data_IF_017531668911
#
_entry.id   IF_017531668911
#
_cell.length_a   1.000
_cell.length_b   1.000
_cell.length_c   1.000
_cell.angle_alpha   90.00
_cell.angle_beta   90.00
_cell.angle_gamma   90.00
#
_symmetry.space_group_name_H-M   'P 1'
#
loop_
_entity.id
_entity.type
_entity.pdbx_description
1 polymer ?
#
# COMPACT_ATOMS: atom_id res chain seq x y z
N UNK A 1 -28.85 -11.63 -13.13
CA UNK A 1 -27.64 -10.89 -14.38
C UNK A 1 -28.22 -11.28 -15.49
N UNK A 2 -28.19 -10.47 -16.41
CA UNK A 2 -28.48 -10.53 -18.15
C UNK A 2 -27.83 -10.18 -18.99
N UNK A 3 -28.08 -10.95 -20.03
CA UNK A 3 -26.90 -11.02 -21.13
C UNK A 3 -26.28 -9.46 -21.51
N UNK A 4 -24.93 -9.59 -21.52
CA UNK A 4 -24.46 -7.96 -21.83
C UNK A 4 -24.19 -7.70 -20.79
N UNK A 5 -24.96 -8.26 -19.60
CA UNK A 5 -24.75 -7.09 -18.07
C UNK A 5 -23.63 -7.62 -17.28
N UNK A 6 -22.58 -6.98 -16.68
CA UNK A 6 -21.37 -7.50 -15.89
C UNK A 6 -21.81 -6.85 -14.67
N UNK A 7 -21.78 -7.24 -13.36
CA UNK A 7 -21.81 -6.80 -11.90
C UNK A 7 -20.84 -7.41 -11.33
N UNK A 8 -19.76 -6.00 -10.91
CA UNK A 8 -18.52 -6.35 -9.52
C UNK A 8 -19.18 -6.07 -8.46
N UNK A 9 -19.44 -6.70 -7.07
CA UNK A 9 -19.53 -5.99 -5.86
C UNK A 9 -17.89 -6.08 -4.96
N UNK A 10 -17.46 -5.01 -4.65
CA UNK A 10 -16.61 -4.38 -3.67
C UNK A 10 -17.11 -4.45 -2.51
N UNK A 11 -16.28 -5.34 -1.56
CA UNK A 11 -16.89 -5.49 -0.07
C UNK A 11 -15.79 -4.38 0.39
N UNK A 12 -16.20 -3.56 1.69
CA UNK A 12 -15.23 -2.93 2.48
C UNK A 12 -15.88 -3.27 3.56
N UNK A 13 -15.21 -3.98 4.80
CA UNK A 13 -16.15 -4.23 6.25
C UNK A 13 -15.78 -2.99 7.23
N UNK A 14 -15.87 -2.84 8.21
CA UNK A 14 -15.71 -2.18 9.38
C UNK A 14 -14.70 -2.70 9.71
N UNK A 15 -14.13 -3.87 10.25
CA UNK A 15 -13.24 -4.92 10.70
C UNK A 15 -12.19 -4.29 10.19
N UNK A 16 -12.22 -4.84 8.83
CA UNK A 16 -11.16 -4.95 7.73
C UNK A 16 -10.48 -3.71 7.85
N UNK A 17 -10.99 -2.58 7.82
CA UNK A 17 -10.55 -1.53 7.28
C UNK A 17 -10.08 -0.95 8.58
N UNK A 18 -10.73 -1.05 9.87
CA UNK A 18 -9.84 -0.80 11.34
C UNK A 18 -8.76 -1.79 11.58
N UNK A 19 -8.36 -3.36 11.12
CA UNK A 19 -7.05 -3.88 11.27
C UNK A 19 -5.75 -3.20 10.72
N UNK A 20 -6.05 -2.97 9.26
CA UNK A 20 -5.29 -2.18 8.02
C UNK A 20 -5.11 -1.02 8.33
N UNK A 21 -5.89 -0.27 8.91
CA UNK A 21 -5.56 1.19 10.04
C UNK A 21 -4.90 0.87 10.64
N UNK A 22 -4.40 -0.14 11.93
CA UNK A 22 -4.35 -0.10 12.75
C UNK A 22 -2.50 -0.25 12.38
N UNK A 23 -2.53 -1.80 11.36
CA UNK A 23 -1.28 -1.96 11.03
C UNK A 23 -0.60 -0.76 10.59
N UNK A 24 -1.57 0.21 9.71
CA UNK A 24 -0.46 0.94 9.06
C UNK A 24 0.36 2.16 10.37
N UNK A 25 -0.69 2.47 11.36
CA UNK A 25 0.17 3.06 12.23
C UNK A 25 0.91 2.37 12.88
N UNK A 26 0.90 1.18 13.59
CA UNK A 26 1.95 0.58 14.17
C UNK A 26 3.17 0.16 13.34
N UNK A 27 2.98 0.22 12.07
CA UNK A 27 4.26 -0.03 11.15
C UNK A 27 4.82 0.94 10.56
N UNK A 28 4.28 2.57 10.73
CA UNK A 28 4.69 3.99 10.57
C UNK A 28 5.59 4.02 12.17
N UNK A 29 5.02 3.90 13.49
CA UNK A 29 5.67 3.92 14.58
C UNK A 29 7.05 2.90 14.57
N UNK A 30 6.45 1.81 14.67
CA UNK A 30 7.73 0.74 14.23
C UNK A 30 8.87 0.85 13.39
N UNK A 31 9.27 1.84 12.23
CA UNK A 31 9.45 2.17 11.11
C UNK A 31 9.95 3.66 11.09
N UNK A 32 9.43 4.21 12.63
CA UNK A 32 10.07 5.63 12.65
C UNK A 32 9.42 6.63 10.97
N UNK A 33 8.33 6.24 11.18
CA UNK A 33 7.97 6.81 9.90
C UNK A 33 6.95 8.18 10.63
N UNK A 34 7.13 9.03 10.22
CA UNK A 34 6.14 10.38 10.46
C UNK A 34 4.78 11.06 10.11
N UNK A 35 4.50 10.09 8.98
CA UNK A 35 3.08 10.49 8.45
C UNK A 35 2.29 9.24 7.92
N UNK A 36 1.15 9.28 8.15
CA UNK A 36 0.32 8.21 7.09
C UNK A 36 -0.99 8.79 6.42
N UNK A 37 -1.27 8.87 5.21
CA UNK A 37 -2.51 9.37 4.69
C UNK A 37 -2.86 8.15 3.99
N UNK A 38 -4.27 8.29 4.33
CA UNK A 38 -5.77 7.79 3.82
C UNK A 38 -5.73 7.59 2.22
N UNK A 39 -5.64 7.14 1.85
CA UNK A 39 -6.19 7.60 -0.20
C UNK A 39 -7.06 6.91 -0.41
N UNK A 40 -8.12 7.35 -0.54
CA UNK A 40 -9.67 6.78 -1.17
C UNK A 40 -10.32 7.37 -2.68
N UNK A 41 -11.55 7.27 -2.48
CA UNK A 41 -12.18 7.90 -3.23
C UNK A 41 -13.65 8.25 -3.03
N UNK A 42 -13.57 8.67 -1.83
CA UNK A 42 -15.03 9.07 -1.34
C UNK A 42 -14.92 10.41 -1.34
N UNK A 43 -15.88 11.23 -2.11
CA UNK A 43 -16.38 12.53 -1.72
C UNK A 43 -17.78 12.08 -1.09
N UNK A 44 -17.50 12.78 -0.33
CA UNK A 44 -19.06 13.45 0.51
C UNK A 44 -19.00 12.82 2.39
N UNK A 45 -19.19 13.43 3.44
CA UNK A 45 -19.21 13.94 4.40
C UNK A 45 -20.74 13.11 4.78
N UNK A 46 -20.40 11.94 5.73
CA UNK A 46 -21.96 11.38 6.50
C UNK A 46 -22.28 11.13 7.39
N UNK A 47 -23.11 11.12 7.87
CA UNK A 47 -23.92 11.34 9.16
C UNK A 47 -24.17 12.55 10.73
N UNK A 48 -22.95 12.80 10.62
CA UNK A 48 -22.74 13.80 11.68
C UNK A 48 -23.29 15.59 11.47
N UNK A 49 -23.31 15.17 9.81
CA UNK A 49 -24.13 16.77 9.45
C UNK A 49 -24.95 16.18 9.33
N UNK A 50 -25.92 15.23 8.63
CA UNK A 50 -27.23 15.04 8.23
C UNK A 50 -27.78 15.19 10.16
N UNK A 51 -27.39 14.54 10.92
CA UNK A 51 -28.04 14.88 12.41
C UNK A 51 -28.50 16.05 12.66
N UNK A 52 -27.42 17.02 11.91
CA UNK A 52 -28.16 18.70 12.64
C UNK A 52 -29.31 19.17 11.66
N UNK A 53 -29.74 18.63 10.41
CA UNK A 53 -30.89 19.09 9.79
C UNK A 53 -32.00 18.51 10.25
N UNK A 54 -33.00 18.42 11.28
CA UNK A 54 -33.67 17.73 11.49
C UNK A 54 -34.96 17.49 11.07
N UNK A 55 -35.59 18.65 9.70
CA UNK A 55 -36.54 18.72 9.23
C UNK A 55 -36.49 17.71 7.95
N UNK A 56 -34.96 17.34 7.53
CA UNK A 56 -34.37 16.27 6.23
C UNK A 56 -34.69 14.70 6.63
N UNK A 57 -35.69 14.27 5.88
CA UNK A 57 -35.77 12.96 6.33
C UNK A 57 -34.51 12.08 5.79
N UNK A 58 -33.71 11.30 6.82
CA UNK A 58 -32.46 10.45 6.14
C UNK A 58 -32.75 9.42 6.80
N UNK A 59 -32.54 8.52 5.00
CA UNK A 59 -32.78 7.11 5.29
C UNK A 59 -31.95 6.22 5.08
N UNK A 60 -31.04 5.61 5.82
CA UNK A 60 -30.15 4.53 5.26
C UNK A 60 -30.44 3.33 4.59
N UNK A 61 -29.78 3.29 3.77
CA UNK A 61 -30.07 1.88 2.60
C UNK A 61 -28.55 1.24 2.06
N UNK A 62 -28.49 0.17 1.89
CA UNK A 62 -27.50 -0.62 1.38
C UNK A 62 -27.27 -0.11 -0.19
N UNK A 63 -26.08 0.16 -0.42
CA UNK A 63 -25.46 0.47 -1.88
C UNK A 63 -26.26 -0.07 -2.97
N UNK A 64 -26.44 -1.65 -2.58
CA UNK A 64 -27.05 -2.73 -3.84
C UNK A 64 -28.90 -2.41 -4.11
N UNK A 65 -29.21 -2.32 -3.01
CA UNK A 65 -30.83 -1.36 -2.68
C UNK A 65 -31.29 -0.28 -3.82
N UNK A 66 -30.27 0.46 -3.39
CA UNK A 66 -30.26 1.97 -3.80
C UNK A 66 -30.16 2.15 -5.40
N UNK A 67 -28.83 1.36 -5.78
CA UNK A 67 -29.03 1.07 -7.15
C UNK A 67 -29.80 -0.09 -7.63
N UNK A 68 -30.60 -0.68 -7.25
CA UNK A 68 -31.70 -1.41 -8.06
C UNK A 68 -33.28 -0.90 -7.90
N UNK A 69 -32.89 0.10 -6.82
CA UNK A 69 -34.63 1.19 -6.55
C UNK A 69 -34.11 2.39 -7.79
N UNK A 70 -32.94 3.03 -7.74
CA UNK A 70 -32.75 4.33 -9.03
C UNK A 70 -33.10 3.37 -10.59
N UNK A 71 -32.87 2.34 -10.32
CA UNK A 71 -33.25 1.65 -11.75
C UNK A 71 -35.05 1.59 -12.42
N UNK A 72 -35.30 1.31 -10.83
CA UNK A 72 -36.67 1.06 -11.11
C UNK A 72 -37.66 2.35 -10.98
N UNK A 73 -37.37 3.34 -10.19
CA UNK A 73 -37.91 4.35 -10.14
C UNK A 73 -37.00 5.54 -9.19
N UNK A 74 -36.07 6.44 -10.18
CA UNK A 74 -35.31 7.44 -9.92
C UNK A 74 -36.07 8.26 -9.01
N UNK A 75 -37.25 8.50 -8.96
CA UNK A 75 -37.80 10.08 -8.14
C UNK A 75 -38.00 9.59 -6.75
N UNK A 76 -37.72 8.36 -6.06
CA UNK A 76 -37.58 8.65 -5.03
C UNK A 76 -36.72 8.84 -4.16
N UNK A 77 -35.68 9.58 -4.66
CA UNK A 77 -34.42 9.87 -4.23
C UNK A 77 -34.36 11.45 -4.69
N UNK A 78 -34.24 12.48 -3.52
CA UNK A 78 -33.72 13.83 -3.87
C UNK A 78 -32.47 14.11 -3.95
N UNK A 79 -31.18 12.92 -2.91
CA UNK A 79 -30.56 13.45 -2.58
C UNK A 79 -30.00 12.25 -2.60
N UNK A 80 -28.66 11.59 -2.78
CA UNK A 80 -28.10 10.43 -2.36
C UNK A 80 -26.58 10.84 -1.77
N UNK A 81 -26.35 10.39 -0.40
CA UNK A 81 -25.23 10.68 0.45
C UNK A 81 -24.64 9.37 0.38
N UNK A 82 -23.01 9.49 0.22
CA UNK A 82 -22.00 8.09 0.37
C UNK A 82 -21.40 8.09 1.34
N UNK A 83 -21.53 7.75 2.84
CA UNK A 83 -20.17 7.82 3.56
C UNK A 83 -19.00 7.13 3.11
N UNK A 84 -18.26 7.39 3.89
CA UNK A 84 -16.78 7.41 3.86
C UNK A 84 -16.27 6.55 5.02
N UNK A 85 -17.26 5.61 4.81
CA UNK A 85 -16.89 4.03 6.24
C UNK A 85 -15.23 4.07 6.27
N UNK A 86 -14.49 3.93 5.06
CA UNK A 86 -12.72 3.78 5.18
C UNK A 86 -12.35 4.74 5.65
N UNK A 87 -12.47 5.88 5.38
CA UNK A 87 -12.01 7.49 5.80
C UNK A 87 -12.14 7.65 7.69
N UNK A 88 -13.71 7.46 7.60
CA UNK A 88 -13.76 7.87 9.29
C UNK A 88 -13.58 6.40 10.26
N UNK A 89 -12.53 5.81 9.89
CA UNK A 89 -12.17 4.56 10.87
C UNK A 89 -11.00 5.31 11.00
N UNK A 90 -10.18 5.47 9.71
CA UNK A 90 -8.76 5.58 9.89
C UNK A 90 -8.66 6.66 10.75
N UNK A 91 -9.61 8.35 10.37
CA UNK A 91 -9.38 9.19 11.46
C UNK A 91 -9.88 8.87 13.03
N UNK A 92 -10.45 7.69 13.33
CA UNK A 92 -11.01 7.42 14.72
C UNK A 92 -9.59 6.51 15.07
N UNK A 93 -9.47 5.62 14.32
CA UNK A 93 -8.06 5.32 14.55
C UNK A 93 -6.47 6.00 14.97
N UNK A 94 -6.56 7.31 14.24
CA UNK A 94 -5.70 8.48 14.04
C UNK A 94 -5.71 8.74 15.22
N UNK A 95 -6.84 8.87 15.72
CA UNK A 95 -6.83 9.52 17.74
C UNK A 95 -5.73 8.69 18.31
N UNK A 96 -5.66 7.77 18.07
CA UNK A 96 -5.41 6.75 19.26
C UNK A 96 -3.19 6.56 19.13
N UNK A 97 -3.06 7.61 17.82
CA UNK A 97 -1.78 7.81 17.35
C UNK A 97 -0.91 9.21 17.16
N UNK A 98 -1.44 9.92 17.87
CA UNK A 98 -1.11 11.78 18.07
C UNK A 98 -0.04 11.72 18.02
N UNK A 99 1.56 11.16 18.24
CA UNK A 99 2.73 10.82 17.47
C UNK A 99 3.14 10.99 15.63
N UNK A 100 1.63 10.76 15.15
CA UNK A 100 1.93 10.50 13.76
C UNK A 100 0.73 11.26 12.99
N UNK A 101 1.48 12.40 11.83
CA UNK A 101 0.54 12.99 11.07
C UNK A 101 0.00 12.21 10.17
N UNK A 102 -1.30 12.74 10.28
CA UNK A 102 -2.45 11.36 9.65
C UNK A 102 -3.18 12.80 8.93
N UNK A 103 -3.31 12.29 7.55
CA UNK A 103 -3.79 13.50 6.11
C UNK A 103 -4.67 12.28 5.15
N UNK A 104 -5.46 12.94 4.62
CA UNK A 104 -6.65 11.99 3.63
C UNK A 104 -6.29 12.82 1.92
N UNK A 105 -6.36 11.99 1.53
CA UNK A 105 -6.06 12.07 0.21
C UNK A 105 -6.81 11.29 -1.16
N UNK A 106 -7.52 12.03 -1.94
CA UNK A 106 -8.67 11.73 -3.12
C UNK A 106 -7.31 10.73 -4.18
N UNK A 107 -7.15 9.41 -4.87
CA UNK A 107 -6.36 8.70 -5.44
C UNK A 107 -6.14 9.43 -6.46
N UNK A 108 -6.71 9.99 -7.19
CA UNK A 108 -6.29 11.04 -8.45
C UNK A 108 -5.07 11.97 -8.05
N UNK A 109 -6.01 12.74 -6.61
CA UNK A 109 -4.40 13.76 -6.38
C UNK A 109 -2.91 13.31 -6.17
N UNK A 110 -3.52 12.02 -5.30
CA UNK A 110 -2.52 11.07 -4.96
C UNK A 110 -2.03 10.46 -6.04
N UNK A 111 -1.96 9.96 -7.28
CA UNK A 111 -1.36 9.31 -8.56
C UNK A 111 -1.14 10.47 -9.63
N UNK A 112 -1.21 11.79 -9.33
CA UNK A 112 -1.22 13.08 -10.12
C UNK A 112 0.41 13.58 -9.28
N UNK A 113 -0.16 14.00 -8.09
CA UNK A 113 1.45 13.93 -7.04
C UNK A 113 2.56 13.01 -7.22
N UNK A 114 2.32 12.19 -6.74
CA UNK A 114 3.24 10.93 -6.87
C UNK A 114 4.09 11.08 -8.43
N UNK A 115 4.03 11.49 -9.56
CA UNK A 115 4.54 11.04 -10.34
C UNK A 115 5.18 12.73 -10.69
N UNK A 116 4.61 13.89 -9.90
CA UNK A 116 5.40 15.08 -9.91
C UNK A 116 6.32 15.32 -8.79
N UNK A 117 5.81 14.78 -7.39
CA UNK A 117 6.64 14.95 -6.30
C UNK A 117 6.82 13.45 -5.81
N UNK A 118 7.22 12.62 -5.33
CA UNK A 118 6.80 11.38 -4.83
C UNK A 118 7.28 11.54 -3.44
N UNK A 119 8.09 12.31 -2.85
CA UNK A 119 8.83 12.86 -1.90
C UNK A 119 7.77 13.48 -0.94
N UNK A 120 7.03 13.72 -1.33
CA UNK A 120 5.61 14.29 0.11
C UNK A 120 5.02 13.02 0.41
N UNK A 121 5.16 12.08 -0.10
CA UNK A 121 4.45 10.56 0.80
C UNK A 121 5.39 9.76 1.72
N UNK A 122 5.00 9.41 2.68
CA UNK A 122 5.72 8.49 3.34
C UNK A 122 5.03 7.37 3.56
N UNK A 123 3.82 6.85 4.69
CA UNK A 123 3.28 5.91 4.64
C UNK A 123 1.75 6.51 3.64
N UNK A 124 1.38 5.84 2.69
CA UNK A 124 0.05 5.48 2.05
C UNK A 124 -0.80 4.16 2.47
N UNK A 125 -2.22 4.47 3.16
CA UNK A 125 -3.03 3.61 3.54
C UNK A 125 -4.05 3.22 2.85
N UNK A 126 -4.69 2.41 2.33
CA UNK A 126 -5.52 2.23 1.08
C UNK A 126 -6.67 0.82 1.12
N UNK A 127 -7.66 1.01 0.00
CA UNK A 127 -8.17 -0.66 -0.09
C UNK A 127 -7.84 -1.13 -1.07
N UNK A 128 -7.82 -2.42 -1.37
CA UNK A 128 -6.62 -3.69 -1.87
C UNK A 128 -6.68 -2.83 -3.51
N UNK A 129 -7.82 -2.91 -4.31
CA UNK A 129 -7.54 -1.94 -5.69
C UNK A 129 -6.65 -0.88 -5.40
N UNK A 130 -6.93 -0.06 -4.90
CA UNK A 130 -6.06 1.17 -5.47
C UNK A 130 -4.12 0.74 -4.68
N UNK A 131 -4.21 0.33 -3.84
CA UNK A 131 -2.99 -0.55 -3.10
C UNK A 131 -2.18 -1.52 -4.62
N UNK A 132 -2.91 -1.98 -5.32
CA UNK A 132 -2.34 -2.93 -6.20
C UNK A 132 -2.19 -1.94 -7.45
N UNK A 133 -2.53 -0.80 -7.78
CA UNK A 133 -2.31 0.14 -8.73
C UNK A 133 -1.41 1.11 -8.22
N UNK A 134 -1.17 1.48 -6.94
CA UNK A 134 -0.32 2.61 -6.22
C UNK A 134 0.63 1.65 -6.13
N UNK A 135 0.98 0.51 -5.56
CA UNK A 135 2.35 -0.34 -5.44
C UNK A 135 2.88 -0.74 -6.90
N UNK A 136 2.43 -0.69 -7.66
CA UNK A 136 2.79 -1.00 -9.10
C UNK A 136 3.24 0.68 -9.58
N UNK A 137 2.52 1.52 -9.45
CA UNK A 137 3.27 3.13 -9.85
C UNK A 137 4.63 3.61 -9.06
N UNK A 138 4.74 2.98 -7.78
CA UNK A 138 5.82 3.65 -7.11
C UNK A 138 7.06 2.69 -7.08
N UNK A 139 6.83 0.98 -7.64
CA UNK A 139 7.86 0.20 -8.27
C UNK A 139 7.97 0.67 -9.75
N UNK A 140 7.29 1.60 -10.66
CA UNK A 140 8.09 1.97 -11.69
C UNK A 140 8.76 3.51 -11.43
N UNK A 141 9.15 4.21 -10.23
CA UNK A 141 9.55 4.84 -9.79
C UNK A 141 10.96 4.70 -9.58
N UNK A 142 10.87 3.48 -9.06
CA UNK A 142 12.25 3.58 -8.81
C UNK A 142 13.06 2.19 -9.08
N UNK A 143 12.68 1.91 -10.60
CA UNK A 143 13.20 1.15 -11.45
C UNK A 143 12.34 -0.01 -11.93
N UNK A 144 11.62 -0.03 -11.03
CA UNK A 144 10.25 -1.28 -11.18
C UNK A 144 10.24 -2.35 -10.44
N UNK A 145 9.41 -3.66 -10.85
CA UNK A 145 9.42 -4.69 -10.31
C UNK A 145 10.66 -5.49 -9.61
N UNK A 146 11.88 -5.25 -10.57
CA UNK A 146 12.82 -6.29 -10.10
C UNK A 146 13.67 -5.68 -9.17
N UNK A 147 13.04 -4.55 -8.32
CA UNK A 147 14.07 -4.18 -7.50
C UNK A 147 12.87 -3.72 -5.99
N UNK A 148 11.80 -3.93 -6.28
CA UNK A 148 11.00 -3.60 -5.28
C UNK A 148 10.62 -4.87 -4.21
N UNK A 149 10.53 -5.23 -2.74
CA UNK A 149 10.48 -5.61 -2.14
C UNK A 149 9.28 -5.91 -1.44
N UNK A 150 8.70 -6.73 -1.34
CA UNK A 150 7.05 -6.78 -0.96
C UNK A 150 6.96 -7.87 0.43
N UNK A 151 6.17 -7.22 1.28
CA UNK A 151 5.49 -8.61 2.40
C UNK A 151 4.36 -8.63 2.67
N UNK A 152 3.36 -9.93 2.83
CA UNK A 152 1.92 -10.06 3.44
C UNK A 152 1.86 -10.02 4.82
N UNK A 153 1.40 -9.46 5.58
CA UNK A 153 1.38 -9.60 6.87
C UNK A 153 -0.17 -10.23 7.43
N UNK A 154 -0.20 -11.44 7.75
CA UNK A 154 -1.34 -11.88 8.07
C UNK A 154 -1.40 -12.02 9.57
N UNK A 155 -2.58 -12.90 9.69
CA UNK A 155 -3.41 -13.33 11.45
C UNK A 155 -2.36 -14.22 11.59
N UNK A 156 -2.45 -14.03 13.32
CA UNK A 156 -1.44 -15.49 13.97
C UNK A 156 -0.05 -15.21 14.14
N UNK A 157 0.38 -14.24 14.11
CA UNK A 157 2.27 -14.11 13.35
C UNK A 157 2.42 -14.53 12.17
N UNK A 158 1.79 -14.72 11.31
CA UNK A 158 2.07 -15.73 9.89
C UNK A 158 2.87 -13.94 8.88
N UNK A 159 3.64 -14.27 8.47
CA UNK A 159 4.25 -12.98 7.49
C UNK A 159 4.73 -13.86 6.80
N UNK A 160 4.48 -13.87 5.10
CA UNK A 160 4.88 -13.85 3.89
C UNK A 160 6.17 -12.75 3.00
N UNK A 161 7.09 -13.34 3.04
CA UNK A 161 8.10 -11.83 2.13
C UNK A 161 8.41 -12.89 0.88
N UNK A 162 7.71 -12.36 0.23
CA UNK A 162 7.81 -12.45 -1.67
C UNK A 162 8.81 -11.42 -3.03
N UNK A 163 8.61 -12.24 -3.83
CA UNK A 163 8.90 -11.32 -5.45
C UNK A 163 8.81 -12.36 -6.30
N UNK A 164 9.16 -11.56 -7.23
CA UNK A 164 9.23 -12.19 -8.37
C UNK A 164 10.76 -13.22 -8.89
N UNK A 165 11.24 -14.30 -8.54
CA UNK A 165 12.22 -14.90 -9.00
C UNK A 165 12.27 -15.00 -10.38
N UNK A 166 13.54 -15.26 -11.16
CA UNK A 166 13.65 -15.17 -12.31
C UNK A 166 14.79 -16.59 -12.91
N UNK A 167 15.22 -16.54 -14.03
CA UNK A 167 16.33 -17.32 -14.33
C UNK A 167 17.43 -16.76 -14.40
N UNK A 168 18.77 -17.16 -14.56
CA UNK A 168 19.97 -16.83 -14.37
C UNK A 168 20.59 -15.31 -15.31
N UNK A 169 19.35 -14.91 -15.78
CA UNK A 169 19.73 -13.30 -16.07
C UNK A 169 18.66 -12.41 -15.38
N UNK A 170 18.23 -12.84 -14.05
CA UNK A 170 17.00 -12.06 -13.42
C UNK A 170 17.76 -11.46 -12.50
N UNK A 171 17.21 -10.26 -11.91
CA UNK A 171 17.94 -9.00 -10.83
C UNK A 171 17.19 -10.21 -9.32
N UNK A 172 18.13 -10.79 -8.48
CA UNK A 172 17.71 -10.82 -7.07
C UNK A 172 17.52 -10.02 -6.23
N UNK A 173 17.83 -8.48 -6.81
CA UNK A 173 17.37 -7.49 -5.48
C UNK A 173 15.78 -7.47 -4.86
N UNK A 174 15.28 -7.51 -5.69
CA UNK A 174 13.41 -7.63 -4.89
C UNK A 174 12.90 -8.59 -3.98
N UNK A 175 13.70 -9.83 -4.23
CA UNK A 175 13.45 -11.19 -3.39
C UNK A 175 14.58 -11.05 -2.00
N UNK A 176 15.79 -10.74 -2.49
CA UNK A 176 16.59 -10.25 -1.45
C UNK A 176 16.23 -9.37 -0.27
N UNK A 177 15.63 -7.74 -0.84
CA UNK A 177 15.26 -7.25 -0.03
C UNK A 177 13.91 -7.40 0.65
N UNK A 178 13.40 -8.48 -0.23
CA UNK A 178 12.18 -9.27 0.91
C UNK A 178 13.13 -9.86 1.92
N UNK A 179 13.67 -10.72 1.82
CA UNK A 179 14.03 -11.35 2.74
C UNK A 179 14.54 -10.28 3.70
N UNK A 180 15.41 -8.93 3.52
CA UNK A 180 15.83 -8.27 4.67
C UNK A 180 14.48 -7.55 5.13
N UNK A 181 13.81 -7.58 5.07
CA UNK A 181 12.26 -7.24 5.33
C UNK A 181 12.08 -8.35 6.60
N UNK A 182 12.02 -9.66 5.41
CA UNK A 182 11.18 -10.85 6.57
C UNK A 182 13.04 -11.09 8.04
N UNK A 183 13.74 -10.76 7.79
CA UNK A 183 14.91 -10.54 8.51
C UNK A 183 14.54 -9.07 9.74
N UNK A 184 14.30 -8.54 9.47
CA UNK A 184 14.31 -7.09 10.26
C UNK A 184 12.81 -7.40 10.99
N UNK A 185 11.41 -8.27 10.37
CA UNK A 185 10.16 -8.64 11.65
C UNK A 185 10.59 -9.61 12.13
N UNK A 186 11.87 -10.21 11.98
CA UNK A 186 12.09 -11.26 12.86
C UNK A 186 12.91 -11.03 14.46
N UNK A 187 13.64 -9.61 14.39
CA UNK A 187 14.34 -8.84 15.06
C UNK A 187 15.68 -9.21 14.71
N UNK A 188 15.90 -9.61 13.48
CA UNK A 188 17.64 -9.87 13.23
C UNK A 188 18.16 -8.89 12.30
N UNK A 189 17.85 -7.49 12.73
CA UNK A 189 18.33 -6.20 12.06
C UNK A 189 19.84 -6.13 11.88
N UNK A 190 20.63 -6.69 12.36
CA UNK A 190 21.98 -6.86 12.42
C UNK A 190 22.34 -6.92 10.93
N UNK A 191 21.75 -8.74 10.92
CA UNK A 191 21.94 -9.17 9.48
C UNK A 191 21.18 -8.58 8.84
N UNK A 192 20.16 -8.08 8.77
CA UNK A 192 19.37 -7.65 7.69
C UNK A 192 19.92 -5.98 6.97
N UNK A 193 20.46 -5.48 8.33
CA UNK A 193 21.80 -4.16 7.71
C UNK A 193 22.83 -4.57 6.80
N UNK A 194 23.48 -5.69 7.50
CA UNK A 194 24.53 -6.16 6.73
C UNK A 194 24.10 -6.08 5.34
N UNK A 195 23.19 -7.33 5.04
CA UNK A 195 22.80 -7.64 3.68
C UNK A 195 22.49 -6.50 2.97
N UNK A 196 21.68 -5.79 3.44
CA UNK A 196 20.82 -4.27 2.74
C UNK A 196 22.03 -3.53 2.22
N UNK A 197 23.02 -3.45 3.08
CA UNK A 197 24.30 -2.47 3.14
C UNK A 197 25.17 -2.79 1.70
N UNK A 198 25.56 -4.09 2.00
CA UNK A 198 26.33 -4.79 0.78
C UNK A 198 25.71 -5.02 -0.60
N UNK A 199 23.94 -5.22 -0.80
CA UNK A 199 23.69 -4.95 -1.75
C UNK A 199 23.21 -3.46 -2.47
N UNK A 200 23.08 -2.32 -1.64
CA UNK A 200 23.38 -1.54 -2.28
C UNK A 200 24.74 -0.59 -2.49
N UNK A 201 25.83 -1.11 -1.52
CA UNK A 201 27.16 -0.49 -2.04
C UNK A 201 27.55 -1.68 -3.63
N UNK A 202 27.07 -2.73 -4.02
CA UNK A 202 27.25 -3.24 -5.10
C UNK A 202 26.47 -2.78 -6.51
N UNK A 203 25.63 -2.18 -5.68
CA UNK A 203 24.67 -1.22 -6.85
C UNK A 203 25.18 -0.09 -7.48
N UNK A 204 25.32 0.79 -5.88
CA UNK A 204 26.58 2.13 -6.18
C UNK A 204 27.47 1.91 -6.81
N UNK A 205 28.16 0.61 -6.42
CA UNK A 205 29.82 0.78 -7.33
C UNK A 205 29.21 0.31 -8.85
N UNK A 206 28.46 0.08 -9.57
CA UNK A 206 27.65 0.05 -11.08
C UNK A 206 29.00 -0.94 -11.92
N UNK A 207 30.12 -1.98 -11.14
CA UNK A 207 30.72 -2.69 -11.67
C UNK A 207 30.14 -4.24 -12.19
N UNK A 208 29.15 -4.70 -11.16
CA UNK A 208 28.93 -5.77 -11.22
C UNK A 208 27.01 -5.51 -11.21
N UNK A 209 26.24 -5.57 -12.16
CA UNK A 209 25.13 -5.35 -12.36
C UNK A 209 24.53 -6.22 -13.62
N UNK A 210 23.18 -7.02 -12.75
CA UNK A 210 22.32 -7.20 -14.17
C UNK A 210 21.83 -6.30 -15.16
N UNK A 211 21.39 -6.65 -16.21
CA UNK A 211 20.75 -5.93 -17.27
C UNK A 211 19.88 -5.06 -17.30
N UNK A 212 18.73 -5.60 -16.06
CA UNK A 212 17.69 -4.68 -15.58
C UNK A 212 18.25 -3.65 -14.94
N UNK A 213 19.30 -3.06 -14.52
CA UNK A 213 20.18 -1.97 -13.73
C UNK A 213 21.30 -1.60 -15.11
N UNK A 214 20.94 -1.63 -16.33
CA UNK A 214 22.05 -1.42 -16.68
C UNK A 214 23.25 -1.99 -17.25
N UNK A 215 23.68 -2.97 -15.99
CA UNK A 215 24.72 -4.02 -16.66
C UNK A 215 24.50 -4.74 -17.59
N UNK A 216 25.36 -5.99 -17.78
CA UNK A 216 25.75 -7.18 -17.91
C UNK A 216 26.13 -8.55 -17.58
N UNK A 217 26.39 -8.10 -15.91
CA UNK A 217 26.34 -9.42 -15.43
C UNK A 217 25.52 -10.16 -15.36
N UNK A 218 25.56 -11.88 -14.52
CA UNK A 218 24.85 -12.97 -14.41
C UNK A 218 24.20 -12.67 -13.18
N UNK A 219 23.11 -13.19 -12.78
CA UNK A 219 22.68 -13.22 -11.30
C UNK A 219 23.29 -13.47 -10.39
N UNK A 220 24.32 -14.67 -10.72
CA UNK A 220 25.41 -15.72 -10.04
C UNK A 220 26.66 -14.51 -9.82
N UNK A 221 26.94 -14.18 -10.56
CA UNK A 221 27.97 -13.04 -10.76
C UNK A 221 27.33 -11.97 -9.49
N UNK A 222 26.54 -11.49 -9.93
CA UNK A 222 25.69 -10.01 -8.84
C UNK A 222 25.69 -10.83 -7.20
N UNK A 223 25.00 -11.96 -7.31
CA UNK A 223 25.20 -12.51 -5.79
C UNK A 223 26.76 -12.64 -5.15
N UNK A 224 27.47 -13.31 -6.27
CA UNK A 224 28.59 -13.74 -5.55
C UNK A 224 29.31 -12.20 -5.21
N UNK A 225 29.19 -11.31 -6.06
CA UNK A 225 29.71 -9.72 -5.09
C UNK A 225 29.31 -9.49 -3.88
N UNK A 226 28.04 -9.36 -3.87
CA UNK A 226 26.59 -9.17 -2.53
C UNK A 226 27.63 -10.59 -1.53
N UNK A 227 27.50 -11.15 -1.57
CA UNK A 227 27.94 -12.37 -0.77
C UNK A 227 30.11 -12.12 -0.04
N UNK A 228 30.50 -11.49 -1.14
CA UNK A 228 31.91 -11.05 -0.63
C UNK A 228 32.22 -10.00 0.34
N UNK A 229 31.04 -9.16 -0.31
CA UNK A 229 31.27 -7.82 0.71
C UNK A 229 30.50 -8.18 2.09
N UNK A 230 29.53 -8.77 2.07
CA UNK A 230 28.69 -9.29 3.61
C UNK A 230 30.12 -9.68 4.28
N UNK A 231 30.97 -10.63 3.53
CA UNK A 231 32.21 -11.32 4.06
C UNK A 231 33.37 -10.05 4.44
N UNK A 232 33.42 -9.33 4.23
CA UNK A 232 34.21 -8.29 4.06
C UNK A 232 34.04 -7.19 5.17
N UNK A 233 32.72 -7.18 6.21
CA UNK A 233 32.26 -6.56 6.92
C UNK A 233 32.36 -7.67 8.42
N UNK A 234 32.95 -8.55 7.93
CA UNK A 234 33.01 -9.50 9.74
C UNK A 234 34.74 -8.83 9.71
#
# INVERSE_FOLDING_TARGET
>A
IVDGVVQSIKLITEDASRKIAEYAFEYARNNQRASVTAVHKANIIGREVAEKYRDIKFTEMYLDTVCLNMVQDPTQFDVLVMPNLYGDILREVAEKYRDIKFTEMYLDTVCLNMVQDPTQFDVLVMPNLYGDILSDLCAGLIGGLGVTPSGNIGANNVAIFESVAGLDMANPTALLLSAVMMLRHMGLHDYGKKIETSCFDTIRDKKVLTRDLGGNSKCSEFTAEICQRVQDMD
#
